data_IF_522549093792
#
_entry.id   IF_522549093792
#
_cell.length_a   1.000
_cell.length_b   1.000
_cell.length_c   1.000
_cell.angle_alpha   90.00
_cell.angle_beta   90.00
_cell.angle_gamma   90.00
#
_symmetry.space_group_name_H-M   'P 1'
#
loop_
_entity.id
_entity.type
_entity.pdbx_description
1 polymer ?
#
# COMPACT_ATOMS: atom_id res chain seq x y z
N UNK A 1 -12.60 17.35 -16.53
CA UNK A 1 -13.14 16.54 -17.63
C UNK A 1 -11.01 16.22 -17.84
N UNK A 2 -9.46 17.40 -18.09
CA UNK A 2 -8.35 16.28 -17.48
C UNK A 2 -8.57 16.10 -16.57
N UNK A 3 -8.43 16.36 -15.09
CA UNK A 3 -7.96 15.91 -13.91
C UNK A 3 -8.58 14.05 -13.78
N UNK A 4 -9.68 13.65 -14.05
CA UNK A 4 -10.23 12.51 -13.76
C UNK A 4 -8.74 11.50 -14.72
N UNK A 5 -8.69 11.98 -15.25
CA UNK A 5 -7.83 10.74 -16.60
C UNK A 5 -6.13 11.06 -15.99
N UNK A 6 -5.57 12.12 -15.57
CA UNK A 6 -4.55 11.99 -14.50
C UNK A 6 -4.56 11.20 -13.49
N UNK A 7 -5.30 11.25 -12.41
CA UNK A 7 -5.87 10.18 -11.08
C UNK A 7 -5.65 8.94 -12.17
N UNK A 8 -6.97 8.55 -12.88
CA UNK A 8 -7.09 7.55 -13.68
C UNK A 8 -5.27 6.75 -13.94
N UNK A 9 -4.67 7.39 -14.79
CA UNK A 9 -3.31 7.24 -15.31
C UNK A 9 -2.05 6.74 -14.08
N UNK A 10 -2.38 7.62 -12.98
CA UNK A 10 -1.54 7.33 -11.92
C UNK A 10 -2.08 5.72 -11.67
N UNK A 11 -2.91 5.69 -11.13
CA UNK A 11 -3.43 3.72 -10.64
C UNK A 11 -2.60 3.08 -11.61
N UNK A 12 -3.48 3.07 -12.84
CA UNK A 12 -2.99 2.21 -13.66
C UNK A 12 -1.20 1.84 -13.92
N UNK A 13 -0.68 2.98 -13.85
CA UNK A 13 0.87 2.64 -13.53
C UNK A 13 1.40 2.06 -12.52
N UNK A 14 0.79 2.58 -10.97
CA UNK A 14 0.85 1.75 -9.83
C UNK A 14 0.31 0.88 -9.88
N UNK A 15 -0.43 0.09 -10.63
CA UNK A 15 -1.33 -0.92 -10.45
C UNK A 15 -0.49 -1.98 -10.42
N UNK A 16 0.52 -1.62 -12.14
CA UNK A 16 1.24 -2.36 -12.46
C UNK A 16 2.39 -2.53 -12.35
N UNK A 17 3.16 -1.85 -11.61
CA UNK A 17 4.30 -1.64 -10.52
C UNK A 17 4.27 -2.69 -9.72
N UNK A 18 3.04 -2.19 -8.69
CA UNK A 18 2.64 -3.34 -7.76
C UNK A 18 2.44 -4.87 -7.81
N UNK A 19 1.94 -5.11 -9.42
CA UNK A 19 1.83 -6.66 -9.85
C UNK A 19 3.39 -7.14 -9.50
N UNK A 20 3.90 -6.47 -10.56
CA UNK A 20 5.49 -7.05 -10.63
C UNK A 20 5.98 -6.60 -9.42
N UNK A 21 5.95 -5.82 -8.27
CA UNK A 21 6.79 -5.79 -7.58
C UNK A 21 6.07 -6.92 -5.93
N UNK A 22 5.01 -6.84 -5.98
CA UNK A 22 4.06 -8.01 -5.37
C UNK A 22 4.64 -9.63 -5.77
N UNK A 23 4.51 -10.01 -7.31
CA UNK A 23 5.11 -10.68 -7.91
C UNK A 23 6.88 -11.28 -7.29
N UNK A 24 7.63 -9.92 -7.39
CA UNK A 24 9.05 -10.31 -7.25
C UNK A 24 9.18 -10.59 -5.66
N UNK A 25 8.83 -9.80 -4.59
CA UNK A 25 8.08 -9.65 -3.22
C UNK A 25 8.15 -11.41 -2.91
N UNK A 26 7.32 -11.84 -3.79
CA UNK A 26 6.80 -13.31 -3.44
C UNK A 26 7.74 -14.22 -3.72
N UNK A 27 8.69 -14.41 -5.03
CA UNK A 27 9.64 -15.07 -5.46
C UNK A 27 10.51 -14.98 -4.42
N UNK A 28 10.98 -13.66 -3.78
CA UNK A 28 11.94 -13.53 -2.91
C UNK A 28 11.79 -14.29 -1.74
N UNK A 29 11.01 -14.19 -1.23
CA UNK A 29 10.44 -14.35 0.14
C UNK A 29 10.16 -16.12 -0.43
N UNK A 30 9.77 -16.57 -0.92
CA UNK A 30 9.62 -17.86 -1.46
C UNK A 30 11.06 -18.50 -0.90
N UNK A 31 11.88 -18.09 -1.64
CA UNK A 31 13.15 -18.55 -1.95
C UNK A 31 13.95 -18.66 -0.02
N UNK A 32 13.71 -16.93 0.43
CA UNK A 32 13.99 -17.24 2.12
C UNK A 32 13.11 -17.90 2.95
N UNK A 33 11.92 -18.34 3.04
CA UNK A 33 11.35 -18.98 3.61
C UNK A 33 9.65 -18.56 3.55
N UNK A 34 8.93 -19.97 2.74
CA UNK A 34 7.39 -20.18 2.43
C UNK A 34 6.47 -19.72 3.44
N UNK A 35 7.22 -19.97 4.94
CA UNK A 35 5.85 -19.54 6.20
C UNK A 35 5.95 -18.09 6.32
N UNK A 36 7.00 -16.98 5.62
CA UNK A 36 6.79 -15.68 5.70
C UNK A 36 6.28 -14.88 4.53
N UNK A 37 6.24 -15.97 3.50
CA UNK A 37 5.15 -15.64 1.71
C UNK A 37 3.69 -14.97 2.06
N UNK A 38 2.80 -15.60 2.77
CA UNK A 38 1.46 -14.91 3.29
C UNK A 38 1.34 -13.86 3.94
N UNK A 39 2.17 -13.65 5.27
CA UNK A 39 2.08 -12.38 6.06
C UNK A 39 2.57 -11.52 5.20
N UNK A 40 4.11 -11.11 4.14
CA UNK A 40 4.27 -10.59 3.43
C UNK A 40 3.62 -9.72 2.39
N UNK A 41 3.00 -10.48 1.69
CA UNK A 41 2.16 -10.50 0.35
C UNK A 41 0.51 -9.69 1.08
N UNK A 42 0.27 -10.26 2.53
CA UNK A 42 -0.80 -9.62 2.94
C UNK A 42 -0.35 -7.77 3.65
N UNK A 43 0.84 -8.12 3.95
CA UNK A 43 1.42 -6.66 4.32
C UNK A 43 1.31 -5.68 2.86
N UNK A 44 1.88 -6.35 1.78
CA UNK A 44 2.16 -5.51 0.60
C UNK A 44 0.64 -5.03 -0.04
N UNK A 45 -0.33 -5.99 -0.04
CA UNK A 45 -2.30 -5.98 -0.32
C UNK A 45 -2.59 -4.94 0.73
N UNK A 46 -2.43 -4.85 1.86
CA UNK A 46 -2.51 -3.78 3.18
C UNK A 46 -2.03 -2.48 2.87
N UNK A 47 -1.00 -2.37 1.99
CA UNK A 47 -0.55 -1.05 2.12
C UNK A 47 -1.13 -0.48 0.33
N UNK A 48 -1.14 -1.67 -0.15
CA UNK A 48 -1.79 -0.97 -1.49
C UNK A 48 -3.59 -0.10 -1.06
N UNK A 49 -3.87 -1.53 -0.27
CA UNK A 49 -5.42 -0.91 0.12
C UNK A 49 -5.57 0.88 0.69
N UNK A 50 -4.51 0.70 1.88
CA UNK A 50 -4.27 2.01 2.57
C UNK A 50 -4.05 3.25 1.62
N UNK A 51 -3.34 3.39 0.41
CA UNK A 51 -2.91 4.17 -0.48
C UNK A 51 -3.95 3.84 -1.38
N UNK A 52 -4.80 3.31 -1.53
CA UNK A 52 -6.34 3.62 -2.39
C UNK A 52 -7.42 4.72 -1.53
N UNK A 53 -7.66 4.21 -0.23
CA UNK A 53 -8.66 4.93 0.67
C UNK A 53 -8.09 6.07 0.69
N UNK A 54 -6.36 6.69 0.69
CA UNK A 54 -5.89 7.90 0.92
C UNK A 54 -5.91 8.53 0.01
N UNK A 55 -6.21 7.81 -1.63
CA UNK A 55 -6.24 8.97 -2.55
C UNK A 55 -7.64 9.35 -3.20
N UNK A 56 -8.23 8.23 -2.69
CA UNK A 56 -9.78 8.61 -2.63
C UNK A 56 -10.35 9.76 -1.78
N UNK A 57 -9.78 9.59 -0.64
CA UNK A 57 -10.34 10.37 0.81
C UNK A 57 -9.87 11.70 0.65
N UNK A 58 -8.14 12.43 0.17
CA UNK A 58 -7.37 13.39 -0.24
C UNK A 58 -8.58 13.86 -1.83
N UNK A 59 -8.17 13.38 -2.76
CA UNK A 59 -8.95 14.06 -3.74
C UNK A 59 -10.54 14.08 -3.69
N UNK A 60 -11.32 13.48 -2.54
CA UNK A 60 -12.96 13.98 -2.71
C UNK A 60 -12.53 15.22 -1.41
N UNK A 61 -11.84 15.12 -0.89
CA UNK A 61 -12.10 16.57 0.52
C UNK A 61 -11.35 17.43 -0.20
N UNK A 62 -10.28 17.94 -0.98
CA UNK A 62 -9.70 18.70 -2.38
C UNK A 62 -10.78 18.96 -2.91
N UNK A 63 -11.86 18.14 -3.45
CA UNK A 63 -12.39 18.26 -4.26
C UNK A 63 -13.85 19.19 -3.90
N UNK A 64 -14.63 18.29 -3.26
CA UNK A 64 -16.03 18.66 -2.42
C UNK A 64 -15.60 19.27 -0.82
N UNK A 65 -15.37 18.73 0.00
CA UNK A 65 -15.37 19.10 1.15
C UNK A 65 -14.19 19.62 1.65
N UNK A 66 -13.89 20.59 2.32
CA UNK A 66 -12.62 21.32 2.70
C UNK A 66 -12.40 20.87 4.16
N UNK A 67 -12.84 20.16 4.72
CA UNK A 67 -12.56 19.10 5.86
C UNK A 67 -11.91 18.10 6.64
N UNK A 68 -10.44 18.72 6.35
CA UNK A 68 -9.26 17.89 7.42
C UNK A 68 -9.58 16.88 8.38
N UNK A 69 -10.74 16.96 8.65
CA UNK A 69 -11.19 16.21 9.94
C UNK A 69 -11.08 14.91 9.44
N UNK A 70 -11.92 14.65 7.84
CA UNK A 70 -12.29 13.30 7.35
C UNK A 70 -11.09 12.56 6.75
N UNK A 71 -9.61 13.79 6.30
CA UNK A 71 -8.37 12.80 6.13
C UNK A 71 -7.89 12.34 7.57
N UNK A 72 -7.80 13.15 9.06
CA UNK A 72 -7.18 12.77 9.92
C UNK A 72 -7.88 11.60 10.58
N UNK A 73 -9.38 11.18 10.05
CA UNK A 73 -10.02 10.41 10.52
C UNK A 73 -9.74 9.34 9.76
N UNK A 74 -9.24 9.12 8.56
CA UNK A 74 -9.67 8.12 7.72
C UNK A 74 -7.35 6.97 7.71
N UNK A 75 -7.12 8.23 8.36
CA UNK A 75 -5.45 8.32 8.85
C UNK A 75 -5.75 7.07 9.92
N UNK A 76 -5.86 7.89 10.84
CA UNK A 76 -6.26 6.90 12.05
C UNK A 76 -6.97 5.60 11.97
N UNK A 77 -8.35 5.39 11.57
CA UNK A 77 -8.85 4.41 10.97
C UNK A 77 -7.75 3.31 10.44
N UNK A 78 -7.03 3.26 8.92
CA UNK A 78 -5.78 3.12 9.17
C UNK A 78 -5.03 2.29 9.50
N UNK A 79 -4.07 3.06 10.05
CA UNK A 79 -3.13 2.26 11.61
C UNK A 79 -4.25 1.63 12.37
N UNK A 80 -5.08 1.89 12.88
CA UNK A 80 -5.84 0.73 13.80
C UNK A 80 -5.76 -0.39 12.88
N UNK A 81 -5.96 -0.57 11.44
CA UNK A 81 -6.34 -1.67 10.84
C UNK A 81 -5.15 -2.33 10.53
N UNK A 82 -4.10 -1.51 10.34
CA UNK A 82 -2.81 -1.93 10.31
C UNK A 82 -1.98 -2.73 11.61
N UNK A 83 -2.74 -2.05 12.46
CA UNK A 83 -2.22 -2.25 13.48
C UNK A 83 -2.86 -3.88 14.58
N UNK A 84 -3.63 -3.70 14.10
CA UNK A 84 -4.71 -4.81 14.49
C UNK A 84 -4.50 -6.39 13.73
N UNK A 85 -4.02 -6.14 12.51
CA UNK A 85 -3.76 -6.99 11.19
C UNK A 85 -2.25 -8.07 11.87
N UNK A 86 -1.56 -6.99 12.24
CA UNK A 86 0.10 -6.90 12.48
C UNK A 86 0.08 -8.01 14.42
N UNK A 87 -0.66 -7.66 14.69
CA UNK A 87 -1.37 -8.30 16.08
C UNK A 87 -1.76 -9.15 15.98
N UNK A 88 -2.83 -9.72 15.35
CA UNK A 88 -3.55 -11.35 14.76
C UNK A 88 -1.78 -12.42 14.19
N UNK A 89 -0.99 -11.49 13.45
CA UNK A 89 -0.19 -12.49 12.84
C UNK A 89 1.26 -12.66 14.21
N UNK A 90 1.35 -11.81 15.00
CA UNK A 90 2.27 -11.52 15.80
C UNK A 90 1.41 -12.80 16.93
N UNK A 91 0.24 -13.08 16.90
CA UNK A 91 -0.34 -14.35 17.89
C UNK A 91 0.25 -15.65 17.48
N UNK A 92 0.36 -15.97 16.09
CA UNK A 92 0.78 -17.28 15.25
C UNK A 92 2.30 -16.88 15.13
N UNK A 93 2.70 -16.11 15.33
CA UNK A 93 4.38 -16.29 15.07
C UNK A 93 4.66 -15.04 15.22
N UNK A 94 5.62 -14.60 16.57
CA UNK A 94 6.30 -13.50 16.42
C UNK A 94 7.10 -12.67 15.10
N UNK A 95 7.49 -13.59 14.17
CA UNK A 95 8.19 -13.22 13.34
C UNK A 95 7.47 -12.93 11.94
N UNK A 96 6.34 -13.39 12.44
CA UNK A 96 5.14 -12.86 11.06
C UNK A 96 5.09 -11.23 10.73
N UNK A 97 4.96 -10.69 11.88
CA UNK A 97 4.78 -9.65 11.99
C UNK A 97 6.06 -8.69 11.28
N UNK A 98 7.32 -9.13 11.35
CA UNK A 98 7.98 -8.46 10.72
C UNK A 98 8.08 -8.85 9.34
N UNK A 99 7.71 -10.06 8.50
CA UNK A 99 7.41 -10.54 7.49
C UNK A 99 6.75 -9.79 6.37
N UNK A 100 5.26 -9.05 7.69
CA UNK A 100 4.46 -8.07 7.52
C UNK A 100 4.49 -6.77 6.94
N UNK A 101 5.16 -6.02 7.88
CA UNK A 101 6.15 -4.87 7.95
C UNK A 101 7.06 -5.27 6.67
N UNK A 102 7.53 -5.35 6.71
CA UNK A 102 8.40 -5.56 5.14
C UNK A 102 8.05 -5.33 4.10
N UNK A 103 6.83 -6.43 3.76
CA UNK A 103 5.69 -6.72 2.82
C UNK A 103 4.60 -4.85 2.29
N UNK A 104 4.25 -4.63 3.64
CA UNK A 104 3.49 -3.08 3.52
C UNK A 104 4.63 -2.16 3.13
N UNK A 105 5.93 -2.10 3.44
CA UNK A 105 7.28 -1.37 3.59
C UNK A 105 7.87 -1.43 2.06
N UNK A 106 7.60 -2.61 1.40
CA UNK A 106 7.81 -2.89 0.10
C UNK A 106 7.03 -1.86 -1.21
N UNK A 107 6.42 -1.66 -0.78
CA UNK A 107 4.84 -0.97 -1.46
C UNK A 107 4.98 0.87 -1.77
N UNK A 108 6.42 1.19 -1.00
CA UNK A 108 7.03 2.25 -1.12
C UNK A 108 7.69 2.55 -2.40
N UNK A 109 8.36 1.34 -2.66
CA UNK A 109 9.11 1.10 -3.91
C UNK A 109 8.75 1.40 -5.28
N UNK A 110 6.95 1.01 -5.59
CA UNK A 110 6.07 1.34 -6.35
C UNK A 110 6.17 2.61 -6.44
N UNK A 111 6.17 3.69 -5.33
CA UNK A 111 5.86 4.95 -5.49
C UNK A 111 6.87 5.55 -6.01
N UNK A 112 8.19 5.36 -5.29
CA UNK A 112 9.14 6.09 -5.36
C UNK A 112 9.80 5.45 -7.33
N UNK A 113 9.46 4.52 -7.81
CA UNK A 113 9.60 4.20 -9.23
C UNK A 113 8.21 4.63 -9.98
N UNK A 114 7.54 4.83 -9.27
CA UNK A 114 6.51 5.87 -10.67
C UNK A 114 7.19 7.67 -10.36
N UNK A 115 7.17 8.05 -8.79
CA UNK A 115 7.74 9.04 -9.47
C UNK A 115 9.18 9.60 -10.29
N UNK A 116 9.85 8.31 -10.13
CA UNK A 116 10.92 8.63 -11.58
C UNK A 116 10.57 8.83 -12.69
N UNK A 117 9.59 7.45 -12.97
CA UNK A 117 8.95 7.73 -14.14
C UNK A 117 8.00 9.02 -14.58
N UNK A 118 7.42 9.35 -13.67
CA UNK A 118 6.84 10.80 -14.15
C UNK A 118 7.95 11.92 -14.12
N UNK A 119 9.05 11.94 -13.67
CA UNK A 119 9.90 13.38 -13.68
C UNK A 119 10.71 12.97 -15.38
N UNK A 120 10.48 11.38 -15.57
CA UNK A 120 11.10 11.90 -17.29
C UNK A 120 10.07 11.96 -18.30
N UNK A 121 8.94 12.17 -18.20
CA UNK A 121 7.84 12.37 -19.17
C UNK A 121 7.75 13.83 -18.88
#
# INVERSE_FOLDING_TARGET
MKENNEFYQMFKILNYLDIILGLALGVLVFFINTKYLLPSILGFFIAIISFYINAFTVNYVLKKEKNSGLVILSFILRIIIIGLIGLVLYTYNKFYIIAYVVGYTCRFISLFLYGFILKRS
#
